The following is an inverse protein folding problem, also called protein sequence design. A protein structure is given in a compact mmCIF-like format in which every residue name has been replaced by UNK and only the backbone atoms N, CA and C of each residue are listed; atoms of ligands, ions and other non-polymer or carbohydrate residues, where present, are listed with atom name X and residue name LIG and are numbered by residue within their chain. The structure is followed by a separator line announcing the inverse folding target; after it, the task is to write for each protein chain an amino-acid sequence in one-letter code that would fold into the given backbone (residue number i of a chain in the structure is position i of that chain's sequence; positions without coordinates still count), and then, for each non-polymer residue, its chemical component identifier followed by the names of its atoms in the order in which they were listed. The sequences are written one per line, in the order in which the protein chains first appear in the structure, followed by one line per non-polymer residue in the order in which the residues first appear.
data_IF_374710833447
#
_entry.id   IF_374710833447
#
_cell.length_a   1.000
_cell.length_b   1.000
_cell.length_c   1.000
_cell.angle_alpha   90.00
_cell.angle_beta   90.00
_cell.angle_gamma   90.00
#
_symmetry.space_group_name_H-M   'P 1'
#
loop_
_entity.id
_entity.type
_entity.pdbx_description
1 polymer ?
#
# COMPACT_ATOMS: atom_id res chain seq x y z
N UNK A 1 28.77 -23.40 2.65
CA UNK A 1 27.15 -22.91 3.17
C UNK A 1 27.39 -20.98 2.72
N UNK A 2 26.94 -21.43 1.70
CA UNK A 2 26.21 -19.85 0.49
C UNK A 2 25.07 -19.91 0.73
N UNK A 3 24.97 -18.76 1.67
CA UNK A 3 23.36 -18.09 1.89
C UNK A 3 23.15 -16.87 0.73
N UNK A 4 21.67 -18.18 0.30
CA UNK A 4 21.13 -18.06 -1.12
C UNK A 4 20.73 -16.31 -0.50
N UNK A 5 21.41 -15.33 -1.03
CA UNK A 5 20.33 -13.70 -1.20
C UNK A 5 19.52 -13.89 -1.85
N UNK A 6 17.89 -13.88 -1.32
CA UNK A 6 17.30 -13.47 -1.85
C UNK A 6 17.20 -12.18 -2.72
N UNK A 7 16.81 -11.96 -3.57
CA UNK A 7 16.93 -10.79 -4.47
C UNK A 7 15.47 -9.84 -3.79
N UNK A 8 15.59 -9.67 -2.53
CA UNK A 8 14.32 -9.11 -1.92
C UNK A 8 14.55 -7.62 -2.55
N UNK A 9 13.38 -7.46 -3.16
CA UNK A 9 12.84 -5.84 -3.54
C UNK A 9 13.05 -4.91 -2.34
N UNK A 10 14.23 -3.53 -2.55
CA UNK A 10 14.54 -3.11 -1.83
C UNK A 10 13.07 -1.74 -2.02
N UNK A 11 12.58 -1.66 -1.05
CA UNK A 11 10.73 -1.40 -0.67
C UNK A 11 9.73 -1.54 -1.16
N UNK A 12 9.62 -2.71 -0.77
CA UNK A 12 8.26 -3.38 -0.75
C UNK A 12 7.60 -3.09 1.18
N UNK A 13 6.39 -3.44 1.10
CA UNK A 13 6.00 -3.83 2.39
C UNK A 13 5.35 -5.37 2.11
N UNK A 14 5.08 -5.88 3.70
CA UNK A 14 4.81 -7.24 4.10
C UNK A 14 3.38 -7.10 4.92
N UNK A 15 2.89 -7.70 4.94
CA UNK A 15 1.16 -7.76 5.76
C UNK A 15 1.13 -9.47 5.97
N UNK A 16 1.05 -9.90 7.10
CA UNK A 16 0.38 -11.12 7.44
C UNK A 16 -1.31 -11.54 6.89
N UNK A 17 -2.01 -12.48 6.65
CA UNK A 17 -2.91 -12.94 6.20
C UNK A 17 -3.62 -13.52 7.35
N UNK A 18 -4.89 -13.94 7.16
CA UNK A 18 -5.55 -14.37 8.20
C UNK A 18 -4.95 -15.97 8.23
N UNK A 19 -4.81 -16.73 6.88
CA UNK A 19 -4.35 -17.84 6.71
C UNK A 19 -2.99 -17.84 6.96
N UNK A 20 -2.24 -17.29 7.64
CA UNK A 20 -0.99 -17.16 8.09
C UNK A 20 0.55 -17.03 6.83
N UNK A 21 -0.16 -16.65 5.57
CA UNK A 21 0.77 -16.15 4.67
C UNK A 21 1.40 -15.20 4.93
N UNK A 22 2.51 -14.60 4.27
CA UNK A 22 2.98 -12.84 4.13
C UNK A 22 2.57 -12.54 2.75
N UNK A 23 1.70 -11.85 2.64
CA UNK A 23 1.76 -10.85 1.24
C UNK A 23 2.71 -9.79 1.27
N UNK A 24 3.53 -9.96 -0.06
CA UNK A 24 4.64 -8.72 0.07
C UNK A 24 3.58 -7.87 -1.68
N UNK A 25 3.71 -6.72 -1.70
CA UNK A 25 3.33 -5.94 -2.67
C UNK A 25 4.61 -5.01 -2.61
N UNK A 26 4.27 -4.71 -4.11
CA UNK A 26 5.83 -3.54 -4.88
C UNK A 26 6.99 -3.63 -4.66
N UNK A 27 7.57 -2.64 -4.68
CA UNK A 27 8.97 -2.27 -4.62
C UNK A 27 9.44 -1.36 -5.71
N UNK A 28 10.71 -0.92 -5.90
CA UNK A 28 11.16 -0.04 -6.78
C UNK A 28 10.88 -1.13 -8.69
N UNK A 29 9.64 -0.86 -9.40
CA UNK A 29 10.17 -1.12 -10.62
C UNK A 29 8.96 -2.35 -10.15
N UNK A 30 8.69 -2.53 -8.93
CA UNK A 30 8.04 -3.63 -9.04
C UNK A 30 6.48 -3.61 -9.10
N UNK A 31 5.49 -3.81 -10.11
CA UNK A 31 4.11 -3.62 -9.98
C UNK A 31 3.30 -5.18 -9.98
N UNK A 32 3.56 -5.43 -8.84
CA UNK A 32 3.48 -7.07 -8.07
C UNK A 32 2.75 -7.35 -7.28
N UNK A 33 2.32 -8.25 -6.70
CA UNK A 33 2.71 -8.77 -5.35
C UNK A 33 2.77 -10.41 -5.37
N UNK A 34 3.64 -11.02 -4.27
CA UNK A 34 3.79 -12.19 -3.76
C UNK A 34 3.26 -12.81 -2.64
N UNK A 35 3.08 -14.55 -2.80
CA UNK A 35 2.95 -14.84 -1.28
C UNK A 35 4.13 -15.22 -0.67
N UNK A 36 4.53 -14.84 0.51
CA UNK A 36 5.28 -15.98 0.97
C UNK A 36 5.05 -16.68 2.14
N UNK A 37 5.64 -18.12 2.32
CA UNK A 37 5.35 -19.51 3.12
C UNK A 37 6.16 -19.99 4.28
N UNK A 38 5.92 -19.14 5.51
CA UNK A 38 6.68 -19.88 6.61
C UNK A 38 6.83 -21.47 6.98
N UNK A 39 7.53 -22.20 6.33
CA UNK A 39 7.35 -23.43 6.64
C UNK A 39 6.33 -24.49 6.10
N UNK A 40 6.11 -25.30 4.67
CA UNK A 40 5.87 -26.08 4.87
C UNK A 40 6.99 -27.47 4.10
N UNK A 41 7.45 -28.23 4.85
CA UNK A 41 8.23 -29.46 4.27
C UNK A 41 7.34 -30.03 3.49
N UNK A 42 8.19 -30.55 2.09
CA UNK A 42 7.67 -31.22 1.17
C UNK A 42 6.57 -30.63 0.21
N UNK A 43 6.52 -29.39 -0.28
CA UNK A 43 6.26 -29.14 -1.58
C UNK A 43 7.41 -28.21 -2.15
N UNK A 44 8.02 -29.14 -2.48
CA UNK A 44 8.94 -28.59 -4.35
C UNK A 44 8.01 -27.77 -4.78
N UNK A 45 8.00 -26.68 -5.12
CA UNK A 45 7.24 -26.09 -6.46
C UNK A 45 6.09 -25.26 -6.15
N UNK A 46 5.68 -24.35 -5.40
CA UNK A 46 4.69 -23.73 -5.39
C UNK A 46 5.40 -22.24 -5.24
N UNK A 47 5.39 -22.51 -6.57
CA UNK A 47 5.76 -20.94 -7.76
C UNK A 47 5.45 -20.11 -7.08
N UNK A 48 7.25 -18.78 -6.73
CA UNK A 48 6.92 -17.52 -6.47
C UNK A 48 6.60 -17.00 -7.31
N UNK A 49 5.31 -17.07 -7.54
CA UNK A 49 4.88 -16.37 -9.08
C UNK A 49 3.75 -15.21 -8.50
N UNK A 50 5.32 -13.95 -9.12
CA UNK A 50 4.19 -12.28 -8.83
C UNK A 50 3.22 -12.41 -9.90
N UNK A 51 1.76 -11.73 -8.61
CA UNK A 51 1.02 -11.30 -9.85
C UNK A 51 0.75 -10.17 -10.08
N UNK A 52 0.62 -9.85 -11.31
CA UNK A 52 0.46 -8.46 -12.01
C UNK A 52 -0.74 -7.28 -10.94
N UNK A 53 -0.41 -6.14 -10.51
CA UNK A 53 -0.99 -5.24 -9.85
C UNK A 53 -1.34 -3.99 -10.48
N UNK A 54 -1.75 -3.62 -11.73
CA UNK A 54 -1.33 -2.82 -12.59
C UNK A 54 -1.65 -0.92 -11.80
N UNK A 55 -2.52 -1.36 -10.96
CA UNK A 55 -3.12 -0.40 -9.81
C UNK A 55 -1.21 0.47 -8.93
N UNK A 56 -0.74 -0.63 -8.75
CA UNK A 56 1.40 -0.53 -8.52
C UNK A 56 1.61 1.03 -9.52
N UNK A 57 1.39 0.29 -10.81
CA UNK A 57 2.18 0.86 -12.06
C UNK A 57 1.38 1.96 -12.23
N UNK A 58 0.31 2.56 -12.03
CA UNK A 58 -0.77 3.89 -12.52
C UNK A 58 -0.46 4.88 -11.29
N UNK A 59 -0.24 4.37 -10.21
CA UNK A 59 0.44 5.32 -9.30
C UNK A 59 1.73 5.87 -9.37
N UNK A 60 2.60 5.35 -10.17
CA UNK A 60 4.18 5.56 -10.54
C UNK A 60 4.07 6.76 -11.13
N UNK A 61 4.63 7.60 -10.46
CA UNK A 61 5.57 8.93 -11.01
C UNK A 61 6.54 9.12 -11.22
N UNK A 62 7.52 10.40 -11.81
CA UNK A 62 9.01 10.34 -12.15
C UNK A 62 9.83 10.68 -11.17
N UNK A 63 8.83 10.79 -9.77
CA UNK A 63 9.94 10.94 -8.49
C UNK A 63 9.74 9.52 -7.56
N UNK A 64 8.87 8.55 -8.38
CA UNK A 64 8.38 7.21 -7.55
C UNK A 64 7.82 7.34 -6.25
N UNK A 65 6.69 8.30 -6.15
CA UNK A 65 6.43 8.55 -5.02
C UNK A 65 5.52 7.61 -4.91
N UNK A 66 5.62 6.09 -5.11
CA UNK A 66 4.48 5.25 -4.72
C UNK A 66 5.37 3.81 -3.86
N UNK A 67 6.38 4.16 -3.27
CA UNK A 67 7.50 3.30 -3.26
C UNK A 67 7.00 3.59 -1.57
N UNK A 68 6.93 1.41 -1.12
CA UNK A 68 6.23 1.53 0.40
C UNK A 68 4.79 1.92 0.29
N UNK A 69 3.97 1.22 -0.69
CA UNK A 69 2.29 1.10 -0.49
C UNK A 69 1.82 0.64 0.96
N UNK A 70 0.81 1.17 1.48
CA UNK A 70 0.32 1.34 2.76
C UNK A 70 -0.57 0.55 2.52
N UNK A 71 -0.57 -0.90 3.23
CA UNK A 71 -1.35 -2.36 2.95
C UNK A 71 -2.05 -2.47 4.51
N UNK A 72 -3.49 -2.61 4.47
CA UNK A 72 -4.17 -3.26 5.30
C UNK A 72 -5.06 -3.87 5.05
N UNK A 73 -4.73 -5.30 6.32
CA UNK A 73 -6.64 -6.13 6.01
C UNK A 73 -7.49 -5.92 6.83
N UNK A 74 -8.67 -5.77 5.90
CA UNK A 74 -10.16 -5.63 5.86
C UNK A 74 -10.50 -6.25 6.64
N UNK A 75 -11.70 -6.14 8.01
CA UNK A 75 -12.12 -7.42 8.42
C UNK A 75 -13.07 -8.13 7.62
N UNK A 76 -13.81 -7.70 5.86
CA UNK A 76 -14.01 -8.59 5.46
C UNK A 76 -13.22 -9.87 4.29
N UNK A 77 -11.65 -9.66 5.32
CA UNK A 77 -10.48 -10.40 4.55
C UNK A 77 -10.08 -9.34 3.14
N UNK A 78 -10.68 -8.69 2.65
CA UNK A 78 -9.79 -7.91 1.29
C UNK A 78 -8.91 -6.94 1.85
N UNK A 79 -8.15 -6.59 1.26
CA UNK A 79 -6.53 -4.91 1.31
C UNK A 79 -7.86 -3.89 1.01
N UNK A 80 -7.36 -2.84 1.65
CA UNK A 80 -7.19 -1.62 1.37
C UNK A 80 -5.34 -1.17 1.06
N UNK A 81 -5.19 -0.66 -0.06
CA UNK A 81 -4.04 -0.48 -0.69
C UNK A 81 -4.01 1.12 -0.83
N UNK A 82 -3.22 2.04 -0.43
CA UNK A 82 -2.83 3.11 -0.67
C UNK A 82 -1.39 3.20 -1.61
N UNK A 83 -1.29 3.94 -2.57
CA UNK A 83 -0.07 4.26 -3.11
C UNK A 83 -0.19 5.53 -3.75
N UNK A 84 0.75 6.67 -3.81
CA UNK A 84 0.91 7.50 -4.14
C UNK A 84 -0.36 8.71 -3.72
N UNK A 85 -1.25 8.77 -4.23
CA UNK A 85 -2.12 9.67 -3.91
C UNK A 85 -3.71 9.07 -3.94
N UNK A 86 -3.65 7.70 -4.12
CA UNK A 86 -4.91 6.71 -4.30
C UNK A 86 -4.86 5.51 -3.79
N UNK A 87 -6.12 5.45 -3.55
CA UNK A 87 -6.62 4.12 -2.83
C UNK A 87 -7.65 2.58 -3.15
N UNK A 88 -7.27 2.00 -3.38
CA UNK A 88 -8.12 0.70 -3.72
C UNK A 88 -8.70 -0.15 -2.37
N UNK A 89 -9.86 -0.73 -2.80
CA UNK A 89 -10.07 -1.67 -2.11
C UNK A 89 -9.99 -3.10 -2.88
N UNK A 90 -8.53 -4.40 -2.56
CA UNK A 90 -8.09 -5.05 -3.74
C UNK A 90 -8.58 -6.75 -3.04
N UNK A 91 -9.41 -7.09 -3.77
CA UNK A 91 -9.48 -8.80 -3.56
C UNK A 91 -8.57 -9.56 -4.10
N UNK A 92 -7.62 -9.86 -3.26
CA UNK A 92 -6.09 -10.58 -3.68
C UNK A 92 -6.50 -12.09 -3.90
N UNK A 93 -7.42 -13.12 -3.17
CA UNK A 93 -8.18 -14.44 -4.40
C UNK A 93 -8.17 -13.48 -5.38
N UNK A 94 -9.38 -12.82 -5.98
CA UNK A 94 -9.87 -13.22 -7.55
C UNK A 94 -8.56 -12.20 -8.12
N UNK A 95 -8.00 -11.49 -7.36
CA UNK A 95 -7.26 -10.74 -8.33
C UNK A 95 -8.03 -9.35 -8.90
N UNK A 96 -8.17 -8.91 -8.48
CA UNK A 96 -9.55 -7.87 -8.91
C UNK A 96 -9.34 -6.59 -8.09
N UNK A 97 -9.62 -5.22 -8.77
CA UNK A 97 -9.85 -4.45 -7.85
C UNK A 97 -11.49 -4.36 -7.50
N UNK A 98 -12.21 -3.81 -6.42
CA UNK A 98 -13.09 -4.45 -6.02
C UNK A 98 -13.60 -3.05 -6.02
N UNK A 99 -13.21 -1.54 -5.54
CA UNK A 99 -13.51 -0.09 -5.12
C UNK A 99 -12.09 1.02 -5.16
N UNK A 100 -12.60 1.90 -5.97
CA UNK A 100 -11.32 2.94 -6.34
C UNK A 100 -11.83 4.35 -5.27
N UNK A 101 -11.37 5.03 -4.63
CA UNK A 101 -11.48 5.71 -3.69
C UNK A 101 -10.95 7.30 -4.30
N UNK A 102 -11.51 8.19 -4.28
CA UNK A 102 -11.34 9.64 -4.86
C UNK A 102 -9.72 10.44 -4.38
N UNK A 103 -8.77 10.70 -4.79
CA UNK A 103 -7.56 10.97 -4.43
C UNK A 103 -7.71 11.80 -2.66
N UNK A 104 -7.20 11.96 -2.18
CA UNK A 104 -7.21 12.56 -1.18
C UNK A 104 -7.01 14.09 -1.27
N UNK A 105 -7.88 15.06 -0.04
CA UNK A 105 -7.65 16.45 -0.33
C UNK A 105 -5.81 17.01 -0.53
N UNK A 106 -6.05 17.92 -1.38
CA UNK A 106 -4.41 18.10 -1.56
C UNK A 106 -4.03 17.69 -2.86
N UNK A 107 -4.17 16.37 -3.02
CA UNK A 107 -3.45 15.30 -4.19
C UNK A 107 -2.13 15.04 -3.95
N UNK A 108 -1.20 15.79 -2.69
CA UNK A 108 -0.36 15.46 -2.29
C UNK A 108 0.02 13.76 -2.08
N UNK A 109 1.37 12.94 -2.66
CA UNK A 109 1.59 12.06 -2.09
C UNK A 109 2.31 11.60 -0.95
N UNK A 110 1.98 10.22 -0.29
CA UNK A 110 1.84 9.87 1.41
C UNK A 110 2.91 9.25 1.19
N UNK A 111 2.96 8.21 0.09
CA UNK A 111 4.33 7.32 0.48
C UNK A 111 5.49 7.81 -0.37
N UNK A 112 6.31 7.37 0.21
CA UNK A 112 8.05 7.29 0.23
C UNK A 112 7.75 7.80 -1.13
N UNK A 113 9.24 9.10 -1.24
CA UNK A 113 9.53 9.78 -0.25
C UNK A 113 9.13 10.56 0.49
N UNK A 114 7.37 10.53 0.17
CA UNK A 114 7.14 12.43 0.47
C UNK A 114 6.73 11.96 1.92
N UNK A 115 6.54 10.64 3.07
CA UNK A 115 7.10 10.44 4.30
C UNK A 115 5.28 10.34 5.07
N UNK A 116 4.13 10.36 4.19
CA UNK A 116 2.96 10.78 4.99
C UNK A 116 2.76 9.24 5.71
N UNK A 117 1.67 9.05 6.23
CA UNK A 117 1.48 8.40 7.63
C UNK A 117 -0.10 7.62 7.37
N UNK A 118 -0.68 6.57 7.29
CA UNK A 118 -1.49 5.44 7.52
C UNK A 118 -2.24 5.01 8.78
N UNK A 119 -3.67 5.25 9.22
CA UNK A 119 -3.80 4.85 10.39
C UNK A 119 -5.33 4.21 10.14
N UNK A 120 -5.37 3.45 10.52
CA UNK A 120 -6.89 2.15 10.82
C UNK A 120 -7.20 2.76 12.41
N UNK A 121 -7.96 3.20 12.39
CA UNK A 121 -9.05 3.84 13.84
C UNK A 121 -9.18 2.91 14.73
N UNK A 122 -9.47 2.72 15.42
CA UNK A 122 -10.17 1.42 16.39
C UNK A 122 -11.64 1.44 16.29
N UNK A 123 -11.87 -0.08 15.91
CA UNK A 123 -13.34 -0.53 15.34
C UNK A 123 -14.17 -0.42 17.01
N UNK A 124 -15.33 -0.18 17.20
CA UNK A 124 -15.49 0.18 18.04
C UNK A 124 -16.69 -1.40 17.48
N UNK A 125 -16.64 -2.68 18.21
CA UNK A 125 -17.25 -4.00 18.30
C UNK A 125 -18.69 -3.76 18.51
N UNK A 126 -19.21 -2.92 19.29
CA UNK A 126 -20.62 -2.62 19.90
C UNK A 126 -22.10 -1.99 18.54
N UNK A 127 -20.95 -1.42 17.17
CA UNK A 127 -21.64 -0.95 16.47
C UNK A 127 -21.64 -1.64 15.24
N UNK A 128 -22.44 -1.38 14.10
CA UNK A 128 -21.64 -1.63 12.69
C UNK A 128 -20.55 -1.56 12.31
N UNK A 129 -19.86 -2.79 11.88
CA UNK A 129 -18.37 -2.24 11.34
C UNK A 129 -18.49 -1.32 10.60
N UNK A 130 -17.75 -0.12 10.97
CA UNK A 130 -17.51 1.11 9.89
C UNK A 130 -15.79 0.80 9.67
N UNK A 131 -14.86 -0.04 8.86
CA UNK A 131 -13.57 0.66 8.57
C UNK A 131 -13.45 1.64 8.32
N UNK A 132 -12.63 2.96 9.02
CA UNK A 132 -12.34 3.96 8.67
C UNK A 132 -10.41 3.89 8.51
N UNK A 133 -10.10 4.61 7.12
CA UNK A 133 -8.93 4.97 7.42
C UNK A 133 -8.36 6.70 7.45
N UNK A 134 -8.06 6.69 8.54
CA UNK A 134 -6.73 8.38 8.23
C UNK A 134 -5.64 8.43 7.60
N UNK A 135 -5.49 9.22 7.05
CA UNK A 135 -4.38 9.28 5.63
C UNK A 135 -3.37 11.16 6.65
N UNK A 136 -2.89 11.55 6.44
CA UNK A 136 -1.87 12.68 7.00
C UNK A 136 -0.62 12.66 6.98
N UNK A 137 0.13 14.07 6.82
CA UNK A 137 1.37 14.33 6.27
C UNK A 137 1.68 14.15 4.84
N UNK A 138 3.01 13.88 4.57
CA UNK A 138 3.13 13.98 3.04
C UNK A 138 4.19 14.90 2.84
N UNK A 139 4.22 15.19 1.44
CA UNK A 139 5.03 16.27 0.91
C UNK A 139 4.27 16.78 -0.65
N UNK A 140 5.02 18.18 -0.87
CA UNK A 140 4.32 18.67 -2.46
C UNK A 140 5.03 16.94 -3.27
N UNK A 141 4.59 16.90 -4.55
CA UNK A 141 4.81 16.10 -5.67
C UNK A 141 6.33 15.88 -5.88
N UNK A 142 6.75 17.38 -6.16
CA UNK A 142 8.56 17.23 -6.79
C UNK A 142 9.05 17.71 -5.33
N UNK A 143 8.56 17.50 -4.29
CA UNK A 143 9.86 17.59 -2.65
C UNK A 143 10.89 16.82 -3.02
N UNK A 144 10.88 15.60 -3.14
CA UNK A 144 12.16 14.99 -3.53
C UNK A 144 12.97 15.79 -4.56
N UNK A 145 12.46 16.35 -5.47
CA UNK A 145 13.68 17.10 -6.40
C UNK A 145 13.88 18.59 -6.26
N UNK A 146 13.19 18.67 -5.00
CA UNK A 146 13.96 20.92 -3.98
C UNK A 146 14.56 19.59 -3.30
N UNK A 147 14.91 18.58 -2.35
CA UNK A 147 15.56 18.62 -1.60
C UNK A 147 17.01 18.08 -2.86
N UNK A 148 17.02 17.89 -3.31
CA UNK A 148 18.18 17.51 -4.05
C UNK A 148 19.21 19.05 -4.50
N UNK A 149 18.13 20.13 -4.47
CA UNK A 149 18.74 21.35 -5.09
C UNK A 149 18.91 22.39 -3.35
N UNK A 150 18.48 21.21 -2.32
CA UNK A 150 18.79 22.36 -1.13
C UNK A 150 17.55 23.11 -0.97
N UNK A 151 16.52 22.80 -1.56
CA UNK A 151 15.08 23.55 -1.50
C UNK A 151 14.54 22.28 -0.17
N UNK A 152 13.76 22.94 0.75
CA UNK A 152 12.97 22.29 2.01
C UNK A 152 11.78 22.62 1.86
N UNK A 153 10.83 21.96 1.33
CA UNK A 153 9.80 22.52 1.24
C UNK A 153 8.42 22.03 2.67
N UNK A 154 7.56 23.03 3.15
CA UNK A 154 7.22 22.53 4.49
C UNK A 154 6.10 21.49 4.43
N UNK A 155 6.01 20.03 4.82
CA UNK A 155 5.33 18.99 4.47
C UNK A 155 3.71 19.16 4.56
N UNK A 156 3.18 18.51 4.01
CA UNK A 156 1.36 18.31 3.59
C UNK A 156 0.84 18.54 4.89
N UNK A 157 0.13 19.91 5.54
CA UNK A 157 -0.71 19.47 6.87
C UNK A 157 -1.94 19.26 6.46
N UNK A 158 -2.28 18.51 5.38
CA UNK A 158 -2.90 17.99 5.05
C UNK A 158 -3.83 16.29 5.42
N UNK A 159 -4.96 16.18 6.03
CA UNK A 159 -5.39 14.85 6.22
C UNK A 159 -6.91 14.53 5.06
N UNK A 160 -7.16 13.02 5.42
CA UNK A 160 -7.96 12.68 4.82
C UNK A 160 -8.76 11.04 5.67
N UNK A 161 -9.81 11.03 5.66
CA UNK A 161 -10.50 10.23 6.40
C UNK A 161 -11.53 9.32 5.23
N UNK A 162 -11.19 7.93 4.75
CA UNK A 162 -11.55 7.25 3.93
C UNK A 162 -12.92 6.44 4.79
N UNK A 163 -14.18 6.43 4.75
CA UNK A 163 -15.17 5.27 5.13
C UNK A 163 -14.91 4.45 4.01
N UNK A 164 -14.37 3.25 4.38
CA UNK A 164 -14.10 2.02 3.48
C UNK A 164 -15.75 1.40 2.93
N UNK A 165 -16.72 1.29 3.71
CA UNK A 165 -18.00 0.92 3.40
C UNK A 165 -18.65 2.03 2.56
N UNK A 166 -18.62 3.14 2.42
CA UNK A 166 -19.77 4.12 2.14
C UNK A 166 -19.31 3.79 0.46
N UNK A 167 -20.59 3.76 -0.75
CA UNK A 167 -20.80 3.57 -1.51
C UNK A 167 -20.37 4.46 -3.18
N UNK A 168 -20.02 5.82 -2.04
CA UNK A 168 -19.64 6.98 -2.98
C UNK A 168 -19.03 7.56 -1.59
N UNK A 169 -17.58 7.24 -1.42
CA UNK A 169 -16.49 7.93 -0.68
C UNK A 169 -16.42 9.05 -1.88
N UNK A 170 -16.56 10.37 -1.01
CA UNK A 170 -15.91 11.47 -1.48
C UNK A 170 -15.22 11.86 -0.21
#
# INVERSE_FOLDING_TARGET
MSVNRQRKSRRNLQFILPDGRIIIVGGRAQFNYEFYHGNSQGSSSSSHKAVWLNFLRETRDDDENNLYPFVHLLPNGNLFIFANSRSVVFDYKQNRIIREFLAINGGDPRNYPSSGSLVLPPIDENRPLEPKVMLCGGASRNAFQLVKKGTFSRAASTCGCLKITDEQPT
#
